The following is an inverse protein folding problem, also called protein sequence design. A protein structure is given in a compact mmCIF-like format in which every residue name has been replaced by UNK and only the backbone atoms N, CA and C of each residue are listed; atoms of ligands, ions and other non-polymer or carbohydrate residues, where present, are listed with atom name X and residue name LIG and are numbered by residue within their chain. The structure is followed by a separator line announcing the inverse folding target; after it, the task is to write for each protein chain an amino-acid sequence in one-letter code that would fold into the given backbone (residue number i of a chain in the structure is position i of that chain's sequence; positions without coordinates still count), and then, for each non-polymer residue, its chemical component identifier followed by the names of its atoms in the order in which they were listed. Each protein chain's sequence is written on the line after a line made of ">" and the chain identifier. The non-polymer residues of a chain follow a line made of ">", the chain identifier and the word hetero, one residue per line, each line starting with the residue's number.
data_IF_017697843970
#
_entry.id   IF_017697843970
#
_cell.length_a   1.000
_cell.length_b   1.000
_cell.length_c   1.000
_cell.angle_alpha   90.00
_cell.angle_beta   90.00
_cell.angle_gamma   90.00
#
_symmetry.space_group_name_H-M   'P 1'
#
loop_
_entity.id
_entity.type
_entity.pdbx_description
1 polymer ?
#
# COMPACT_ATOMS: atom_id res chain seq x y z
N UNK A 1 -26.17 -7.29 -13.37
CA UNK A 1 -26.98 -8.27 -13.17
C UNK A 1 -26.77 -8.03 -11.66
N UNK A 2 -27.45 -8.85 -10.70
CA UNK A 2 -28.09 -8.75 -9.50
C UNK A 2 -27.56 -10.13 -9.20
N UNK A 3 -26.46 -10.27 -8.54
CA UNK A 3 -26.23 -11.89 -7.82
C UNK A 3 -27.40 -12.26 -6.84
N UNK A 4 -27.88 -13.93 -7.04
CA UNK A 4 -28.90 -13.40 -5.99
C UNK A 4 -28.42 -14.28 -4.99
N UNK A 5 -29.38 -14.13 -3.59
CA UNK A 5 -28.78 -13.93 -2.04
C UNK A 5 -27.94 -15.34 -1.68
N UNK A 6 -28.90 -16.30 -2.86
CA UNK A 6 -28.27 -17.56 -2.54
C UNK A 6 -26.56 -18.36 -2.94
N UNK A 7 -26.74 -17.82 -4.18
CA UNK A 7 -25.35 -17.31 -4.68
C UNK A 7 -24.22 -16.59 -4.14
N UNK A 8 -24.63 -15.54 -3.49
CA UNK A 8 -23.95 -14.98 -2.71
C UNK A 8 -23.21 -15.74 -1.54
N UNK A 9 -24.49 -16.59 -1.05
CA UNK A 9 -23.66 -17.02 0.35
C UNK A 9 -23.51 -18.31 -0.12
N UNK A 10 -23.47 -18.75 -1.03
CA UNK A 10 -22.59 -20.16 -1.77
C UNK A 10 -20.95 -19.48 -1.91
N UNK A 11 -20.68 -18.39 -2.45
CA UNK A 11 -19.34 -17.82 -2.82
C UNK A 11 -18.59 -17.49 -1.55
N UNK A 12 -19.68 -17.14 -0.19
CA UNK A 12 -19.08 -16.81 0.52
C UNK A 12 -18.90 -17.86 1.27
N UNK A 13 -19.34 -19.02 1.55
CA UNK A 13 -19.06 -20.31 2.35
C UNK A 13 -17.59 -21.17 1.70
N UNK A 14 -17.75 -20.66 0.04
CA UNK A 14 -16.35 -21.56 -1.28
C UNK A 14 -14.81 -21.55 -0.21
N UNK A 15 -14.24 -20.49 0.29
CA UNK A 15 -13.03 -20.61 1.40
C UNK A 15 -13.40 -21.68 2.24
N UNK A 16 -14.67 -21.34 3.36
CA UNK A 16 -14.52 -22.54 4.50
C UNK A 16 -14.29 -23.77 3.83
N UNK A 17 -15.27 -23.75 2.76
CA UNK A 17 -15.57 -25.59 2.56
C UNK A 17 -14.27 -25.93 1.76
N UNK A 18 -13.61 -25.63 0.94
CA UNK A 18 -12.21 -25.24 0.31
C UNK A 18 -11.50 -26.14 1.49
N UNK A 19 -11.16 -25.05 2.35
CA UNK A 19 -10.03 -24.96 4.04
C UNK A 19 -10.47 -26.24 4.69
N UNK A 20 -11.93 -26.66 4.72
CA UNK A 20 -12.38 -27.27 5.78
C UNK A 20 -12.14 -28.78 4.99
N UNK A 21 -12.22 -28.76 3.76
CA UNK A 21 -12.23 -30.11 3.18
C UNK A 21 -10.97 -30.12 2.99
N UNK A 22 -9.57 -29.15 2.82
CA UNK A 22 -7.92 -29.64 2.94
C UNK A 22 -7.78 -30.73 4.16
N UNK A 23 -8.62 -29.79 5.38
CA UNK A 23 -8.03 -30.66 7.00
C UNK A 23 -9.01 -31.82 6.76
N UNK A 24 -10.34 -32.12 6.28
CA UNK A 24 -10.78 -33.13 6.62
C UNK A 24 -10.41 -34.43 5.83
N UNK A 25 -9.62 -33.97 4.52
CA UNK A 25 -9.18 -35.09 3.12
C UNK A 25 -7.61 -35.53 3.90
N UNK A 26 -6.92 -34.36 4.75
CA UNK A 26 -5.65 -34.68 5.33
C UNK A 26 -5.76 -35.86 7.03
N UNK A 27 -7.01 -35.05 7.27
CA UNK A 27 -7.06 -36.87 8.89
C UNK A 27 -7.60 -38.00 8.00
N UNK A 28 -8.01 -37.99 7.02
CA UNK A 28 -8.16 -39.46 6.34
C UNK A 28 -7.17 -39.92 5.51
N UNK A 29 -6.32 -39.24 4.75
CA UNK A 29 -5.19 -39.86 4.13
C UNK A 29 -3.98 -40.31 5.57
N UNK A 30 -4.05 -39.73 6.56
CA UNK A 30 -3.39 -39.96 7.49
C UNK A 30 -3.54 -41.67 7.93
N UNK A 31 -4.72 -41.98 7.90
CA UNK A 31 -5.03 -43.55 8.20
C UNK A 31 -4.70 -44.53 6.76
N UNK A 32 -5.16 -44.32 5.67
CA UNK A 32 -5.23 -44.61 4.47
C UNK A 32 -4.09 -44.48 3.42
N UNK A 33 -3.56 -43.41 3.59
CA UNK A 33 -2.47 -43.13 2.52
C UNK A 33 -1.19 -42.37 2.76
N UNK A 34 -0.57 -42.37 4.22
CA UNK A 34 0.45 -42.06 4.87
C UNK A 34 1.22 -41.82 3.96
N UNK A 35 1.59 -42.34 2.92
CA UNK A 35 2.91 -42.31 2.00
C UNK A 35 2.65 -40.85 0.74
N UNK A 36 1.51 -40.59 0.71
CA UNK A 36 1.00 -40.13 -0.42
C UNK A 36 0.85 -38.79 0.79
N UNK A 37 -0.11 -38.70 1.44
CA UNK A 37 0.21 -37.36 2.44
C UNK A 37 1.69 -36.93 2.94
N UNK A 38 2.52 -37.61 3.09
CA UNK A 38 3.98 -37.26 3.40
C UNK A 38 4.50 -36.49 2.13
N UNK A 39 4.24 -36.93 0.54
CA UNK A 39 5.07 -36.33 -0.62
C UNK A 39 4.50 -35.22 -0.34
N UNK A 40 3.05 -34.92 -0.77
CA UNK A 40 2.07 -33.60 -0.74
C UNK A 40 2.69 -32.23 -0.06
N UNK A 41 3.12 -33.17 1.71
CA UNK A 41 3.52 -32.27 2.59
C UNK A 41 4.96 -31.65 2.37
N UNK A 42 5.70 -32.51 1.68
CA UNK A 42 7.11 -32.40 1.44
C UNK A 42 7.14 -31.72 0.38
N UNK A 43 6.47 -31.84 -0.43
CA UNK A 43 5.78 -30.28 -1.95
C UNK A 43 5.83 -29.04 -1.25
N UNK A 44 4.65 -29.12 -0.24
CA UNK A 44 4.21 -27.76 0.33
C UNK A 44 5.20 -27.22 1.23
N UNK A 45 6.24 -28.04 2.16
CA UNK A 45 7.15 -27.69 2.75
C UNK A 45 7.96 -26.47 1.56
N UNK A 46 8.71 -27.23 0.73
CA UNK A 46 9.56 -26.87 -0.12
C UNK A 46 8.90 -25.68 -0.56
N UNK A 47 7.60 -25.84 -1.61
CA UNK A 47 7.29 -24.17 -1.92
C UNK A 47 7.16 -23.09 -0.72
N UNK A 48 7.09 -23.33 0.74
CA UNK A 48 6.80 -22.37 2.10
C UNK A 48 8.17 -22.29 1.53
N UNK A 49 9.55 -22.97 1.72
CA UNK A 49 10.87 -22.42 1.69
C UNK A 49 11.13 -21.55 0.89
N UNK A 50 10.33 -21.91 -0.72
CA UNK A 50 10.86 -20.76 -1.20
C UNK A 50 9.92 -19.79 -1.32
N UNK A 51 8.92 -19.51 -0.52
CA UNK A 51 7.61 -18.85 -0.60
C UNK A 51 8.37 -17.65 0.38
N UNK A 52 8.60 -18.03 1.33
CA UNK A 52 9.78 -17.33 2.40
C UNK A 52 10.71 -16.86 1.84
N UNK A 53 12.30 -17.49 1.18
CA UNK A 53 13.37 -17.56 0.94
C UNK A 53 13.44 -15.73 -0.38
N UNK A 54 11.55 -15.91 -1.25
CA UNK A 54 11.53 -14.77 -1.97
C UNK A 54 10.91 -14.26 -1.55
N UNK A 55 10.33 -13.85 -0.17
CA UNK A 55 9.23 -12.95 0.73
C UNK A 55 10.90 -12.04 0.83
N UNK A 56 11.41 -12.42 1.97
CA UNK A 56 13.19 -12.39 2.50
C UNK A 56 13.61 -11.18 1.67
N UNK A 57 14.05 -12.36 0.68
CA UNK A 57 15.11 -11.50 -0.48
C UNK A 57 14.49 -10.26 -1.04
N UNK A 58 12.70 -10.16 -1.07
CA UNK A 58 12.39 -8.92 -2.09
C UNK A 58 11.91 -7.64 -0.72
N UNK A 59 12.39 -8.29 0.59
CA UNK A 59 11.98 -7.47 1.51
C UNK A 59 13.50 -6.74 1.66
N UNK A 60 14.32 -7.52 1.61
CA UNK A 60 15.90 -6.67 2.06
C UNK A 60 16.38 -5.87 0.94
N UNK A 61 15.91 -6.43 -0.61
CA UNK A 61 16.37 -5.87 -1.91
C UNK A 61 15.34 -3.92 -1.47
N UNK A 62 13.75 -4.25 -1.10
CA UNK A 62 12.99 -3.44 -0.77
C UNK A 62 13.68 -2.56 0.09
N UNK A 63 14.50 -2.68 1.03
CA UNK A 63 14.39 -1.56 2.57
C UNK A 63 15.83 -1.25 1.56
N UNK A 64 16.85 -1.67 0.95
CA UNK A 64 17.84 -1.04 0.72
C UNK A 64 17.58 -0.09 -0.20
N UNK A 65 16.64 -0.46 -1.44
CA UNK A 65 15.84 0.62 -2.42
C UNK A 65 15.60 1.62 -1.52
N UNK A 66 14.50 1.53 -0.58
CA UNK A 66 14.22 2.76 0.01
C UNK A 66 15.22 3.53 0.85
N UNK A 67 16.66 2.73 1.28
CA UNK A 67 17.48 3.98 1.76
C UNK A 67 18.32 4.40 0.48
N UNK A 68 18.55 3.92 -0.83
CA UNK A 68 18.85 4.23 -1.69
C UNK A 68 18.43 5.76 -2.18
N UNK A 69 16.79 5.49 -2.08
CA UNK A 69 15.91 6.87 -2.69
C UNK A 69 16.24 8.24 -1.32
N UNK A 70 16.27 7.46 -0.08
CA UNK A 70 16.08 8.26 0.91
C UNK A 70 17.39 9.06 0.81
N UNK A 71 18.99 8.84 0.65
CA UNK A 71 20.00 9.10 0.49
C UNK A 71 20.42 10.34 -0.53
N UNK A 72 19.34 9.85 -1.89
CA UNK A 72 19.90 10.05 -3.23
C UNK A 72 19.07 11.67 -3.17
N UNK A 73 19.68 12.43 -3.66
CA UNK A 73 19.59 13.69 -4.12
C UNK A 73 18.61 13.81 -5.19
N UNK A 74 17.49 14.00 -5.59
CA UNK A 74 16.67 14.02 -6.65
C UNK A 74 16.97 15.34 -7.28
N UNK A 75 17.04 16.36 -7.25
CA UNK A 75 17.27 17.51 -7.78
C UNK A 75 18.54 17.52 -8.54
N UNK A 76 19.70 17.12 -7.57
CA UNK A 76 20.96 16.92 -8.90
C UNK A 76 20.71 16.07 -9.89
N UNK A 77 20.11 14.71 -9.66
CA UNK A 77 19.85 14.39 -10.59
C UNK A 77 19.16 14.39 -11.75
N UNK A 78 18.06 15.34 -11.34
CA UNK A 78 17.28 15.59 -12.83
C UNK A 78 17.72 16.73 -13.38
N UNK A 79 18.90 17.48 -12.99
CA UNK A 79 19.49 18.34 -13.40
C UNK A 79 20.95 17.92 -14.24
N UNK A 80 21.23 17.01 -13.86
CA UNK A 80 22.47 15.84 -14.96
C UNK A 80 21.50 14.99 -15.88
N UNK A 81 20.26 15.06 -15.69
CA UNK A 81 19.40 14.47 -16.68
C UNK A 81 18.98 15.25 -17.93
N UNK A 82 18.33 16.57 -17.22
CA UNK A 82 17.82 17.48 -17.96
C UNK A 82 18.66 18.44 -18.79
N UNK A 83 20.16 18.47 -18.55
CA UNK A 83 21.56 18.45 -19.12
C UNK A 83 21.65 18.46 -20.50
N UNK A 84 20.99 16.78 -20.60
CA UNK A 84 20.94 16.07 -22.12
C UNK A 84 19.85 15.86 -22.77
N UNK A 85 18.44 16.45 -21.50
CA UNK A 85 16.84 16.48 -22.20
C UNK A 85 16.75 18.13 -22.36
N UNK A 86 16.78 18.69 -22.75
CA UNK A 86 16.41 20.37 -22.75
C UNK A 86 15.40 20.81 -22.81
N UNK A 87 14.47 19.68 -23.47
CA UNK A 87 12.92 20.01 -23.55
C UNK A 87 11.76 19.72 -22.61
N UNK A 88 13.00 19.28 -21.33
CA UNK A 88 12.26 18.49 -20.32
C UNK A 88 11.89 20.26 -19.08
N UNK A 89 10.92 19.54 -18.31
CA UNK A 89 10.23 20.45 -17.42
C UNK A 89 11.39 21.10 -16.76
N UNK A 90 11.13 22.54 -16.04
CA UNK A 90 11.91 23.46 -15.39
C UNK A 90 11.53 22.98 -13.99
N UNK A 91 12.65 22.48 -13.04
CA UNK A 91 12.14 21.56 -11.69
C UNK A 91 11.40 22.56 -11.19
N UNK A 92 11.77 24.05 -10.95
CA UNK A 92 10.76 25.05 -10.14
C UNK A 92 9.27 25.01 -10.52
N UNK A 93 8.89 24.85 -11.88
CA UNK A 93 7.93 24.43 -12.56
C UNK A 93 6.60 23.82 -12.57
N UNK A 94 7.26 22.62 -11.86
CA UNK A 94 6.77 21.42 -11.49
C UNK A 94 5.87 21.74 -10.53
N UNK A 95 4.04 21.49 -10.59
CA UNK A 95 3.47 21.47 -9.20
C UNK A 95 2.89 20.43 -8.99
N UNK A 96 3.15 19.69 -8.17
CA UNK A 96 2.47 18.61 -7.19
C UNK A 96 1.32 18.00 -6.64
N UNK A 97 0.64 17.12 -7.00
CA UNK A 97 -0.74 16.77 -6.37
C UNK A 97 -0.76 15.82 -6.28
N UNK A 98 -0.99 16.15 -4.74
CA UNK A 98 -1.18 14.99 -3.39
C UNK A 98 -2.68 14.26 -3.10
N UNK A 99 -2.60 13.15 -3.81
CA UNK A 99 -3.64 12.45 -3.25
C UNK A 99 -3.85 12.12 -1.89
N UNK A 100 -4.41 12.58 -1.00
CA UNK A 100 -4.64 11.56 0.31
C UNK A 100 -5.90 11.31 0.65
N UNK A 101 -6.37 9.84 0.35
CA UNK A 101 -7.47 9.11 0.35
C UNK A 101 -7.00 8.50 1.98
N UNK A 102 -8.57 9.04 2.86
CA UNK A 102 -8.88 8.20 4.03
C UNK A 102 -10.01 7.77 4.31
N UNK A 103 -10.15 6.63 5.11
CA UNK A 103 -11.25 6.51 5.87
C UNK A 103 -11.30 5.57 6.86
N UNK A 104 -11.79 6.37 7.64
CA UNK A 104 -11.84 6.13 9.55
C UNK A 104 -10.33 6.27 10.26
N UNK A 105 -9.23 6.86 9.36
CA UNK A 105 -7.86 6.79 9.86
C UNK A 105 -8.02 7.84 11.59
N UNK A 106 -7.24 7.65 12.34
CA UNK A 106 -7.03 8.97 13.33
C UNK A 106 -6.51 10.02 12.90
N UNK A 107 -7.20 11.12 13.42
CA UNK A 107 -6.32 12.34 13.00
C UNK A 107 -4.96 12.72 13.13
N UNK A 108 -4.45 11.82 14.17
CA UNK A 108 -2.67 11.77 14.67
C UNK A 108 -1.76 11.44 13.54
N UNK A 109 -2.66 10.02 12.69
CA UNK A 109 -2.05 9.57 11.80
C UNK A 109 -1.96 11.04 10.56
N UNK A 110 -3.08 11.68 10.39
CA UNK A 110 -3.16 12.29 9.31
C UNK A 110 -2.34 13.44 9.34
N UNK A 111 -2.10 13.75 10.57
CA UNK A 111 -1.27 14.72 11.10
C UNK A 111 0.18 14.41 10.67
N UNK A 112 0.13 13.37 10.90
CA UNK A 112 1.91 12.62 10.80
C UNK A 112 2.34 12.55 9.59
N UNK A 113 1.64 12.39 8.84
CA UNK A 113 1.99 12.22 7.02
C UNK A 113 1.67 13.91 6.38
N UNK A 114 1.29 14.75 6.69
CA UNK A 114 0.94 16.15 6.41
C UNK A 114 2.29 16.70 7.01
N UNK A 115 2.93 16.49 8.31
CA UNK A 115 4.37 16.97 8.72
C UNK A 115 4.82 16.54 7.98
N UNK A 116 4.74 15.05 8.10
CA UNK A 116 6.40 14.90 6.99
C UNK A 116 6.50 15.47 5.66
N UNK A 117 5.20 15.26 4.58
CA UNK A 117 5.00 16.43 3.76
C UNK A 117 5.52 17.66 4.33
N UNK A 118 5.11 17.94 4.90
CA UNK A 118 5.93 19.80 4.87
C UNK A 118 7.09 19.83 5.09
N UNK A 119 8.00 19.23 5.58
CA UNK A 119 9.39 19.24 5.50
C UNK A 119 9.81 18.90 4.03
N UNK A 120 9.20 18.62 3.06
CA UNK A 120 9.77 18.22 1.68
C UNK A 120 10.50 19.61 1.43
N UNK A 121 11.27 19.94 0.19
CA UNK A 121 11.85 21.09 -0.37
C UNK A 121 10.67 21.54 -1.33
N UNK A 122 9.95 20.89 -1.98
CA UNK A 122 8.84 20.77 -2.45
C UNK A 122 7.51 20.96 -1.81
N UNK A 123 7.55 21.35 -0.76
CA UNK A 123 6.03 21.48 -0.10
C UNK A 123 5.54 22.62 -0.18
N UNK A 124 6.24 23.74 -0.41
CA UNK A 124 5.47 25.20 -0.69
C UNK A 124 5.11 25.14 -2.76
N UNK A 125 5.25 24.26 -3.46
CA UNK A 125 4.30 23.77 -4.82
C UNK A 125 3.85 22.44 -4.62
N UNK A 126 3.08 22.27 -3.16
CA UNK A 126 2.70 21.02 -3.23
C UNK A 126 0.75 21.49 -3.27
N UNK A 127 -0.48 20.94 -3.88
CA UNK A 127 -1.38 20.59 -3.64
C UNK A 127 -1.84 19.42 -3.17
N UNK A 128 -2.35 19.37 -1.80
CA UNK A 128 -2.77 18.27 -0.93
C UNK A 128 -4.62 18.12 -1.06
N UNK A 129 -4.80 17.00 -1.40
CA UNK A 129 -5.85 16.82 -1.37
C UNK A 129 -6.29 15.99 -0.20
N UNK A 130 -7.08 16.00 0.65
CA UNK A 130 -7.75 15.49 1.68
C UNK A 130 -9.24 14.59 1.04
N UNK A 131 -8.70 13.65 0.41
CA UNK A 131 -9.87 12.41 0.09
C UNK A 131 -10.30 11.84 1.10
N UNK A 132 -11.43 12.53 2.06
CA UNK A 132 -12.14 11.66 2.73
C UNK A 132 -13.23 11.34 2.55
N UNK A 133 -13.81 9.84 2.71
CA UNK A 133 -14.47 9.17 2.77
C UNK A 133 -15.93 9.71 2.94
N UNK A 134 -16.87 10.04 1.95
CA UNK A 134 -18.57 10.64 2.93
C UNK A 134 -19.37 9.86 3.80
N UNK A 135 -19.00 8.49 3.77
CA UNK A 135 -18.89 7.34 4.88
C UNK A 135 -18.51 8.05 6.24
N UNK A 136 -17.55 8.38 6.69
CA UNK A 136 -16.95 8.44 7.71
C UNK A 136 -17.82 10.06 8.16
N UNK A 137 -18.62 9.61 9.80
CA UNK A 137 -19.14 10.84 10.31
C UNK A 137 -18.62 11.90 10.41
N UNK A 138 -17.40 12.03 11.29
CA UNK A 138 -16.54 13.26 11.25
C UNK A 138 -15.08 14.23 10.09
N UNK A 139 -15.82 13.49 8.59
CA UNK A 139 -14.43 13.29 7.54
C UNK A 139 -14.25 14.75 7.87
N UNK A 140 -15.55 15.72 7.62
CA UNK A 140 -15.29 17.11 7.57
C UNK A 140 -14.40 17.90 8.70
N UNK A 141 -15.09 17.80 9.48
CA UNK A 141 -14.31 18.16 10.82
C UNK A 141 -12.59 18.31 11.22
N UNK A 142 -12.24 16.46 10.43
CA UNK A 142 -10.60 16.25 10.52
C UNK A 142 -10.24 17.19 9.44
N UNK A 143 -10.92 16.63 8.12
CA UNK A 143 -10.12 17.76 7.09
C UNK A 143 -10.36 19.06 7.19
N UNK A 144 -11.39 19.87 7.71
CA UNK A 144 -11.00 21.39 8.03
C UNK A 144 -9.59 21.87 9.07
N UNK A 145 -9.87 20.88 9.72
CA UNK A 145 -8.64 20.97 11.21
C UNK A 145 -7.24 21.02 10.56
N UNK A 146 -7.33 19.85 9.39
CA UNK A 146 -5.76 19.28 9.21
C UNK A 146 -5.86 20.71 8.02
N UNK A 147 -7.05 21.19 7.30
CA UNK A 147 -6.07 22.31 6.55
C UNK A 147 -6.04 23.60 6.97
N UNK A 148 -6.52 23.99 8.03
CA UNK A 148 -6.37 24.84 8.50
C UNK A 148 -4.80 25.41 9.57
N UNK A 149 -4.65 23.57 10.16
CA UNK A 149 -3.33 23.98 10.16
C UNK A 149 -1.99 23.70 9.19
N UNK A 150 -2.21 22.99 8.36
CA UNK A 150 -1.24 22.84 7.57
C UNK A 150 -1.18 23.69 6.14
N UNK A 151 -2.27 24.74 6.03
CA UNK A 151 -2.50 26.06 5.05
C UNK A 151 -1.32 26.54 4.93
N UNK A 152 -0.28 27.24 5.75
CA UNK A 152 0.99 27.67 5.48
C UNK A 152 1.86 26.92 5.14
N UNK A 153 2.01 25.82 4.73
CA UNK A 153 2.94 24.61 4.40
C UNK A 153 3.03 24.14 2.75
N UNK A 154 1.84 24.47 2.33
CA UNK A 154 1.89 23.97 0.88
C UNK A 154 1.44 25.40 -0.12
N UNK A 155 1.01 24.84 -1.46
CA UNK A 155 0.41 26.13 -1.91
C UNK A 155 -1.06 25.89 -1.96
N UNK A 156 -1.54 24.81 -1.97
CA UNK A 156 -3.11 25.00 -1.14
C UNK A 156 -3.02 23.44 -0.83
N UNK A 157 -4.48 23.44 0.57
CA UNK A 157 -4.73 22.28 1.07
C UNK A 157 -6.32 22.09 0.89
N UNK A 158 -6.71 21.09 0.15
CA UNK A 158 -8.36 20.98 -0.15
C UNK A 158 -8.88 19.45 0.56
#
# INVERSE_FOLDING_TARGET
>A
MTISPFTQRMLDALPVMMTGSIVLLSLVALFYAPFALSLVTLIWVWYLVARFSFALYSHLRGLRRIQEATEQNWRDLYDQFRASHPDSIVWEQVHHIILMPSYGEPIAVLRQSLSQLSTSDEASAMTVVLAMEAREADAFNKASQLRDEFAPHFERIL
#
